data_IF_423333575160
#
_entry.id   IF_423333575160
#
_cell.length_a   1.000
_cell.length_b   1.000
_cell.length_c   1.000
_cell.angle_alpha   90.00
_cell.angle_beta   90.00
_cell.angle_gamma   90.00
#
_symmetry.space_group_name_H-M   'P 1'
#
loop_
_entity.id
_entity.type
_entity.pdbx_description
1 polymer ?
#
# COMPACT_ATOMS: atom_id res chain seq x y z
N UNK A 1 -11.10 22.22 1.93
CA UNK A 1 -9.41 21.27 1.20
C UNK A 1 -10.23 19.94 0.99
N UNK A 2 -9.51 19.86 -0.31
CA UNK A 2 -9.89 18.39 -1.13
C UNK A 2 -8.59 17.46 -0.65
N UNK A 3 -8.82 16.55 0.50
CA UNK A 3 -8.22 15.29 0.99
C UNK A 3 -8.45 14.38 -0.49
N UNK A 4 -6.88 14.02 -0.82
CA UNK A 4 -6.91 12.93 -1.89
C UNK A 4 -6.41 11.72 -1.35
N UNK A 5 -6.21 10.51 -1.52
CA UNK A 5 -5.74 8.91 -1.29
C UNK A 5 -5.51 8.48 -2.72
N UNK A 6 -4.41 8.00 -2.41
CA UNK A 6 -3.44 7.32 -3.48
C UNK A 6 -2.50 5.90 -2.99
N UNK A 7 -2.68 5.33 -4.37
CA UNK A 7 -2.71 3.60 -4.13
C UNK A 7 -1.29 3.25 -4.78
N UNK A 8 -0.79 2.11 -4.14
CA UNK A 8 0.26 1.96 -4.82
C UNK A 8 0.33 0.28 -4.54
N UNK A 9 -0.16 -0.53 -5.58
CA UNK A 9 0.20 -2.11 -5.97
C UNK A 9 1.65 -2.62 -6.21
N UNK A 10 2.40 -3.32 -5.93
CA UNK A 10 3.75 -4.18 -5.90
C UNK A 10 2.84 -5.61 -6.02
N UNK A 11 3.35 -6.37 -6.92
CA UNK A 11 2.94 -7.58 -7.53
C UNK A 11 3.65 -8.65 -7.65
N UNK A 12 4.52 -9.28 -6.76
CA UNK A 12 6.23 -10.09 -6.55
C UNK A 12 5.33 -11.71 -6.86
N UNK A 13 5.83 -12.12 -8.32
CA UNK A 13 5.74 -13.17 -8.63
C UNK A 13 6.49 -14.10 -9.53
N UNK A 14 6.48 -15.45 -9.84
CA UNK A 14 6.77 -15.94 -10.55
C UNK A 14 6.27 -15.87 -11.90
N UNK A 15 7.08 -15.42 -12.87
CA UNK A 15 6.21 -15.44 -13.95
C UNK A 15 6.96 -16.61 -15.40
N UNK A 16 6.12 -16.94 -16.29
CA UNK A 16 6.17 -17.75 -17.62
C UNK A 16 6.68 -17.10 -18.80
N UNK A 17 8.29 -16.84 -19.23
CA UNK A 17 8.71 -15.84 -19.80
C UNK A 17 9.00 -16.55 -21.33
N UNK A 18 8.56 -17.81 -21.77
CA UNK A 18 7.82 -18.42 -22.93
C UNK A 18 6.62 -18.24 -23.21
N UNK A 19 5.98 -17.41 -22.59
CA UNK A 19 4.91 -17.29 -23.26
C UNK A 19 4.93 -15.57 -23.35
N UNK A 20 5.46 -14.68 -22.72
CA UNK A 20 5.39 -13.23 -23.22
C UNK A 20 6.69 -13.26 -22.51
N UNK A 21 7.59 -12.01 -22.93
CA UNK A 21 8.38 -11.10 -22.61
C UNK A 21 8.62 -10.22 -21.59
N UNK A 22 8.55 -10.28 -20.41
CA UNK A 22 8.60 -9.02 -19.62
C UNK A 22 10.02 -8.33 -19.59
N UNK A 23 10.05 -7.10 -20.73
CA UNK A 23 11.81 -6.68 -19.99
C UNK A 23 11.73 -5.92 -18.43
N UNK A 24 12.83 -6.95 -17.78
CA UNK A 24 12.80 -6.14 -16.54
C UNK A 24 13.82 -5.13 -16.46
N UNK A 25 14.21 -4.07 -15.49
CA UNK A 25 15.33 -3.41 -15.29
C UNK A 25 15.79 -4.35 -13.52
N UNK A 26 16.84 -3.91 -13.68
CA UNK A 26 17.45 -4.45 -11.89
C UNK A 26 16.96 -3.71 -10.97
N UNK A 27 16.83 -4.70 -9.52
CA UNK A 27 15.86 -4.35 -8.85
C UNK A 27 16.52 -3.05 -8.00
N UNK A 28 15.56 -2.04 -8.13
CA UNK A 28 15.52 -0.56 -7.66
C UNK A 28 16.14 0.13 -8.49
N UNK A 29 16.11 -0.05 -9.91
CA UNK A 29 16.92 1.03 -10.78
C UNK A 29 15.84 1.63 -11.57
N UNK A 30 14.67 2.33 -10.66
CA UNK A 30 13.99 3.19 -11.03
C UNK A 30 14.45 4.20 -12.30
N UNK A 31 16.10 4.09 -12.61
CA UNK A 31 16.74 5.14 -13.90
C UNK A 31 16.68 4.74 -15.15
N UNK A 32 16.73 3.48 -15.28
CA UNK A 32 16.49 2.52 -16.13
C UNK A 32 15.02 1.63 -16.87
N UNK A 33 14.54 1.84 -15.26
CA UNK A 33 12.97 1.03 -16.11
C UNK A 33 12.23 1.22 -16.41
N UNK A 34 12.41 1.19 -18.27
CA UNK A 34 10.98 1.24 -18.75
C UNK A 34 9.65 0.56 -18.51
N UNK A 35 8.48 1.75 -18.69
CA UNK A 35 7.03 0.94 -17.71
C UNK A 35 6.84 -0.33 -19.09
N UNK A 36 6.67 -1.42 -17.66
CA UNK A 36 5.74 -2.45 -18.57
C UNK A 36 4.42 -1.87 -19.55
N UNK A 37 4.13 -1.26 -18.81
CA UNK A 37 2.67 -0.42 -19.53
C UNK A 37 2.50 0.97 -18.76
N UNK A 38 1.10 1.69 -19.23
CA UNK A 38 0.91 2.76 -18.69
C UNK A 38 0.93 2.65 -16.89
N UNK A 39 0.62 2.06 -16.70
CA UNK A 39 0.28 1.82 -15.14
C UNK A 39 1.02 1.06 -14.29
N UNK A 40 2.59 0.15 -14.89
CA UNK A 40 3.30 -0.41 -14.46
C UNK A 40 4.25 -0.55 -14.73
N UNK A 41 5.30 -0.63 -13.95
CA UNK A 41 6.91 -0.68 -14.06
C UNK A 41 6.97 -2.70 -13.62
N UNK A 42 8.17 -3.28 -14.37
CA UNK A 42 8.51 -4.69 -13.74
C UNK A 42 10.39 -4.54 -13.54
N UNK A 43 10.79 -5.17 -12.13
CA UNK A 43 11.71 -5.32 -11.80
C UNK A 43 11.98 -7.06 -11.75
N UNK A 44 13.16 -7.55 -11.82
CA UNK A 44 13.47 -8.93 -11.24
C UNK A 44 13.73 -8.62 -9.68
N UNK A 45 13.28 -9.72 -9.04
CA UNK A 45 13.26 -9.73 -7.70
C UNK A 45 14.06 -11.08 -7.19
N UNK A 46 15.25 -10.56 -6.62
CA UNK A 46 15.90 -11.25 -5.94
C UNK A 46 15.56 -12.18 -4.40
N UNK A 47 14.73 -12.03 -4.07
CA UNK A 47 13.92 -12.05 -2.60
C UNK A 47 12.67 -13.44 -2.86
N UNK A 48 12.06 -13.66 -3.83
CA UNK A 48 11.44 -15.04 -4.35
C UNK A 48 12.30 -15.93 -4.57
N UNK A 49 12.02 -17.45 -4.13
CA UNK A 49 12.46 -18.57 -4.47
C UNK A 49 11.87 -18.92 -5.65
N UNK A 50 12.95 -19.25 -6.76
CA UNK A 50 12.36 -20.01 -7.71
C UNK A 50 11.91 -21.33 -8.23
N UNK A 51 10.97 -21.51 -9.20
CA UNK A 51 11.02 -23.23 -8.98
C UNK A 51 10.55 -23.09 -10.28
N UNK A 52 10.47 -24.42 -10.96
CA UNK A 52 9.76 -24.84 -12.14
C UNK A 52 8.76 -24.91 -11.93
N UNK A 53 8.31 -23.76 -13.24
CA UNK A 53 6.51 -23.67 -13.29
C UNK A 53 6.08 -24.96 -14.55
N UNK A 54 5.10 -26.17 -13.80
CA UNK A 54 5.57 -26.93 -15.04
C UNK A 54 6.79 -27.34 -15.99
N UNK A 55 7.93 -27.25 -15.02
CA UNK A 55 9.31 -27.60 -16.15
C UNK A 55 9.37 -26.16 -17.25
N UNK A 56 9.43 -25.20 -17.30
CA UNK A 56 9.17 -23.93 -17.70
C UNK A 56 10.58 -23.30 -16.69
N UNK A 57 11.72 -22.98 -17.28
CA UNK A 57 12.60 -21.68 -16.56
C UNK A 57 11.60 -20.29 -15.75
N UNK A 58 11.52 -20.43 -14.89
CA UNK A 58 10.50 -18.69 -14.01
C UNK A 58 11.53 -17.69 -14.30
N UNK A 59 11.09 -16.84 -14.21
CA UNK A 59 11.83 -15.18 -13.53
C UNK A 59 10.73 -14.98 -12.57
N UNK A 60 11.42 -14.48 -11.31
CA UNK A 60 11.10 -13.91 -9.98
C UNK A 60 11.02 -12.26 -11.05
N UNK A 61 9.56 -11.85 -10.76
CA UNK A 61 9.12 -10.60 -10.99
C UNK A 61 8.24 -9.76 -10.15
N UNK A 62 8.89 -8.64 -10.02
CA UNK A 62 8.07 -7.15 -8.88
C UNK A 62 7.33 -6.40 -9.99
N UNK A 63 6.41 -6.49 -10.13
CA UNK A 63 5.13 -5.58 -11.03
C UNK A 63 4.71 -4.13 -10.32
N UNK A 64 5.45 -3.13 -10.14
CA UNK A 64 5.35 -2.23 -9.34
C UNK A 64 4.24 -1.13 -9.88
N UNK A 65 3.61 -0.49 -9.48
CA UNK A 65 2.25 0.33 -10.19
C UNK A 65 3.08 1.63 -9.93
N UNK A 66 2.20 2.56 -11.05
CA UNK A 66 2.24 4.06 -10.74
C UNK A 66 1.57 4.27 -9.10
N UNK A 67 1.20 5.71 -8.65
CA UNK A 67 0.30 5.95 -7.74
C UNK A 67 -1.08 6.16 -8.84
N UNK A 68 -2.17 5.40 -7.98
CA UNK A 68 -3.59 5.33 -8.63
C UNK A 68 -4.42 6.04 -7.59
N UNK A 69 -5.46 6.84 -7.95
CA UNK A 69 -6.90 6.63 -7.32
C UNK A 69 -7.47 5.56 -7.22
N UNK A 70 -8.83 5.61 -6.34
CA UNK A 70 -9.13 4.13 -5.75
C UNK A 70 -9.68 3.90 -7.30
N UNK A 71 -10.30 4.38 -7.87
CA UNK A 71 -11.12 4.17 -9.47
C UNK A 71 -10.10 3.90 -10.33
N UNK A 72 -9.00 4.21 -10.04
CA UNK A 72 -8.04 3.56 -11.52
C UNK A 72 -7.70 2.24 -10.99
N UNK A 73 -7.58 1.48 -10.24
CA UNK A 73 -6.56 0.47 -10.08
C UNK A 73 -7.47 -0.54 -10.96
N UNK A 74 -9.16 -0.72 -11.32
CA UNK A 74 -9.55 -1.72 -11.62
C UNK A 74 -9.16 -1.73 -13.71
N UNK A 75 -8.51 -0.05 -14.03
CA UNK A 75 -8.29 0.08 -15.29
C UNK A 75 -6.92 -0.46 -15.14
N UNK A 76 -5.99 -0.10 -14.29
CA UNK A 76 -4.66 -0.45 -14.16
C UNK A 76 -4.18 -2.11 -14.03
N UNK A 77 -5.04 -2.61 -13.35
CA UNK A 77 -5.20 -4.28 -13.26
C UNK A 77 -5.47 -4.49 -15.12
N UNK A 78 -6.78 -4.16 -15.54
CA UNK A 78 -7.20 -4.51 -16.65
C UNK A 78 -6.23 -4.36 -17.97
N UNK A 79 -5.44 -3.29 -18.22
CA UNK A 79 -3.87 -2.98 -18.77
C UNK A 79 -3.05 -3.86 -18.65
N UNK A 80 -2.76 -4.14 -17.05
CA UNK A 80 -2.09 -5.52 -17.28
C UNK A 80 -2.27 -6.70 -17.09
N UNK A 81 -3.58 -6.85 -17.57
CA UNK A 81 -3.97 -8.59 -17.60
C UNK A 81 -3.75 -8.84 -19.37
N UNK A 82 -4.19 -7.03 -20.08
CA UNK A 82 -3.48 -6.82 -21.73
C UNK A 82 -2.44 -7.16 -21.97
N UNK A 83 -1.62 -6.97 -21.05
CA UNK A 83 0.19 -6.51 -21.44
C UNK A 83 0.70 -7.63 -21.02
N UNK A 84 0.05 -8.67 -20.17
CA UNK A 84 0.33 -10.21 -20.24
C UNK A 84 -0.03 -10.95 -21.35
N UNK A 85 -1.08 -10.28 -22.13
CA UNK A 85 -1.67 -10.76 -23.53
C UNK A 85 -2.20 -12.19 -23.07
N UNK A 86 -2.96 -12.28 -21.82
CA UNK A 86 -3.46 -13.56 -21.52
C UNK A 86 -4.76 -13.97 -22.35
N UNK A 87 -5.64 -13.34 -23.28
CA UNK A 87 -6.76 -13.28 -23.54
C UNK A 87 -6.67 -13.63 -25.06
N UNK A 88 -5.30 -13.37 -25.51
CA UNK A 88 -4.79 -13.58 -27.50
C UNK A 88 -4.32 -14.33 -27.46
N UNK A 89 -4.06 -15.29 -26.74
CA UNK A 89 -3.21 -16.62 -26.39
C UNK A 89 -4.21 -17.71 -26.20
N UNK A 90 -5.25 -17.57 -25.50
CA UNK A 90 -6.00 -18.99 -24.65
C UNK A 90 -5.53 -19.06 -23.73
N UNK A 91 -4.51 -18.66 -23.17
CA UNK A 91 -3.73 -18.89 -21.99
C UNK A 91 -4.30 -18.94 -20.38
N UNK A 92 -4.42 -19.83 -19.64
CA UNK A 92 -4.50 -19.42 -18.32
C UNK A 92 -3.87 -18.59 -17.30
N UNK A 93 -4.56 -18.07 -16.30
CA UNK A 93 -3.55 -17.37 -15.53
C UNK A 93 -2.62 -17.98 -14.91
N UNK A 94 -2.59 -18.93 -15.06
CA UNK A 94 -1.78 -20.00 -13.99
C UNK A 94 -0.42 -20.11 -15.10
N UNK A 95 -0.54 -20.21 -16.21
CA UNK A 95 0.32 -20.62 -16.68
C UNK A 95 1.44 -19.56 -16.99
N UNK A 96 0.55 -18.55 -16.51
CA UNK A 96 1.54 -16.73 -16.47
C UNK A 96 2.34 -16.53 -15.91
N UNK A 97 1.40 -16.87 -14.71
CA UNK A 97 2.02 -15.90 -13.26
C UNK A 97 1.32 -17.45 -12.53
N UNK A 98 2.56 -17.62 -11.71
CA UNK A 98 2.68 -18.40 -10.39
C UNK A 98 2.96 -17.54 -8.93
N UNK A 99 2.19 -17.89 -8.00
CA UNK A 99 2.16 -17.54 -6.08
C UNK A 99 2.82 -18.93 -5.49
N UNK A 100 4.02 -18.59 -4.67
CA UNK A 100 4.32 -19.66 -4.07
C UNK A 100 4.51 -19.10 -2.71
N UNK A 101 5.24 -19.71 -1.19
CA UNK A 101 5.32 -19.12 0.24
C UNK A 101 6.35 -17.85 -0.32
N UNK A 102 7.38 -17.83 -0.86
CA UNK A 102 7.95 -16.58 -1.34
C UNK A 102 7.48 -15.31 -1.60
N UNK A 103 6.65 -15.42 -2.70
CA UNK A 103 6.00 -14.52 -3.20
C UNK A 103 4.81 -13.38 -2.41
N UNK A 104 4.45 -12.49 -3.34
CA UNK A 104 3.05 -11.82 -2.52
C UNK A 104 2.57 -10.87 -3.23
N UNK A 105 2.80 -9.30 -2.47
CA UNK A 105 2.08 -8.14 -2.53
C UNK A 105 2.18 -7.37 -1.71
N UNK A 106 2.25 -5.70 -1.83
CA UNK A 106 1.85 -5.13 -1.27
C UNK A 106 1.31 -4.05 -1.61
N UNK A 107 0.69 -2.95 -1.07
CA UNK A 107 -0.59 -2.16 -1.06
C UNK A 107 0.38 -0.80 -0.22
N UNK A 108 0.84 0.00 -0.60
CA UNK A 108 1.24 1.56 -0.33
C UNK A 108 0.35 2.14 -0.43
N UNK A 109 -0.02 3.29 0.31
CA UNK A 109 -1.46 4.35 0.98
C UNK A 109 -0.29 5.28 1.06
N UNK A 110 -0.97 6.55 0.24
CA UNK A 110 -0.40 8.30 0.77
C UNK A 110 -1.95 8.83 0.33
N UNK A 111 -1.47 9.68 1.53
CA UNK A 111 -2.60 10.69 1.79
C UNK A 111 -2.19 12.29 1.91
N UNK A 112 -2.76 12.98 0.56
CA UNK A 112 -2.56 13.84 0.05
C UNK A 112 -3.60 15.52 0.20
N UNK A 113 -3.44 16.68 0.65
CA UNK A 113 -4.05 17.50 0.79
C UNK A 113 -4.19 18.27 -0.13
N UNK A 114 -5.03 19.16 -1.29
CA UNK A 114 -5.48 19.38 -2.26
C UNK A 114 -4.16 19.57 -3.73
N UNK A 115 -3.88 18.09 -3.37
CA UNK A 115 -3.00 17.79 -4.95
C UNK A 115 -3.25 17.51 -6.23
N UNK A 116 -2.38 17.54 -6.93
CA UNK A 116 -2.31 17.19 -8.58
C UNK A 116 -1.75 16.19 -9.01
N UNK A 117 -2.18 15.00 -9.24
CA UNK A 117 -1.49 14.11 -10.18
C UNK A 117 -0.75 14.92 -11.00
N UNK A 118 0.79 14.26 -11.03
CA UNK A 118 1.61 14.93 -12.24
C UNK A 118 2.73 13.72 -11.91
N UNK A 119 2.46 13.10 -13.21
CA UNK A 119 3.55 12.12 -13.02
C UNK A 119 4.74 12.58 -13.64
N UNK A 120 5.76 12.75 -12.66
CA UNK A 120 7.09 13.15 -13.04
C UNK A 120 8.04 11.77 -12.77
N UNK A 121 8.78 11.58 -14.08
CA UNK A 121 9.33 10.08 -13.59
C UNK A 121 10.49 10.84 -13.82
N UNK A 122 11.09 11.12 -12.36
CA UNK A 122 12.67 11.51 -12.34
C UNK A 122 13.17 10.47 -10.95
N UNK A 123 14.41 9.98 -11.33
CA UNK A 123 15.52 9.35 -11.13
C UNK A 123 15.29 9.18 -9.69
N UNK A 124 15.34 7.47 -9.57
CA UNK A 124 16.04 7.18 -8.72
C UNK A 124 15.61 6.87 -7.32
N UNK A 125 14.48 7.75 -7.01
CA UNK A 125 13.97 7.48 -5.55
C UNK A 125 12.30 7.43 -5.46
N UNK A 126 12.16 6.25 -5.44
CA UNK A 126 10.49 5.57 -4.66
C UNK A 126 9.16 6.03 -5.01
N UNK A 127 8.36 4.64 -5.41
CA UNK A 127 7.05 4.83 -5.32
C UNK A 127 6.10 6.50 -5.71
N UNK A 128 6.07 6.93 -4.41
CA UNK A 128 5.04 7.88 -3.88
C UNK A 128 5.34 9.91 -4.66
N UNK A 129 7.06 9.75 -4.99
CA UNK A 129 7.25 10.91 -5.40
C UNK A 129 6.73 11.55 -6.57
N UNK A 130 5.99 11.26 -7.28
CA UNK A 130 4.82 11.43 -8.06
C UNK A 130 3.98 12.15 -7.85
N UNK A 131 3.16 12.60 -6.92
CA UNK A 131 1.95 13.75 -6.66
C UNK A 131 2.72 14.80 -5.56
N UNK A 132 2.24 15.69 -6.61
CA UNK A 132 2.00 17.27 -5.54
C UNK A 132 1.32 17.70 -5.23
N UNK A 133 1.67 17.88 -3.78
CA UNK A 133 0.68 18.22 -2.90
C UNK A 133 0.97 18.47 -1.48
N UNK A 134 0.40 19.00 -0.51
CA UNK A 134 0.84 18.52 1.10
C UNK A 134 0.53 17.10 1.52
N UNK A 135 1.71 16.48 1.56
CA UNK A 135 1.18 14.95 2.14
C UNK A 135 0.55 15.60 3.79
N UNK A 136 -0.51 14.07 3.76
CA UNK A 136 -1.01 14.76 5.52
C UNK A 136 -0.15 13.44 6.32
N UNK A 137 0.82 13.77 7.63
CA UNK A 137 1.62 12.98 8.02
C UNK A 137 0.53 11.73 8.51
N UNK A 138 0.88 10.52 8.37
CA UNK A 138 -0.43 9.53 8.60
C UNK A 138 -0.26 9.02 9.86
N UNK A 139 1.23 9.38 10.69
CA UNK A 139 1.03 9.18 12.37
C UNK A 139 0.29 9.74 12.75
N UNK A 140 -0.50 11.05 12.32
CA UNK A 140 -1.31 11.96 13.14
C UNK A 140 -2.99 11.43 12.85
N UNK A 141 -2.82 10.36 12.46
CA UNK A 141 -4.67 9.82 11.57
C UNK A 141 -4.78 8.26 12.32
N UNK A 142 -3.79 7.89 11.53
CA UNK A 142 -3.51 6.39 11.73
C UNK A 142 -2.77 5.92 13.44
N UNK A 143 -3.66 5.34 13.67
CA UNK A 143 -3.32 3.87 14.99
C UNK A 143 -3.52 2.24 14.07
N UNK A 144 -2.81 1.88 15.83
CA UNK A 144 -2.60 -0.02 15.68
C UNK A 144 -4.29 -0.09 15.82
N UNK A 145 -5.11 0.16 16.34
CA UNK A 145 -6.29 -0.06 16.30
C UNK A 145 -7.12 0.10 15.24
N UNK A 146 -6.61 1.33 14.33
CA UNK A 146 -7.44 1.38 12.95
C UNK A 146 -6.86 -0.02 12.17
N UNK A 147 -5.54 -0.22 12.41
CA UNK A 147 -4.67 -0.87 11.24
C UNK A 147 -5.18 -2.39 11.45
N UNK A 148 -5.81 -2.89 12.82
CA UNK A 148 -5.95 -4.21 13.16
C UNK A 148 -7.52 -4.51 12.83
N UNK A 149 -8.58 -3.13 12.86
CA UNK A 149 -9.96 -3.04 11.95
C UNK A 149 -9.48 -3.08 10.59
N UNK A 150 -9.24 -2.70 10.21
CA UNK A 150 -8.80 -2.93 8.48
C UNK A 150 -8.39 -4.58 8.06
N UNK A 151 -7.37 -4.93 8.75
CA UNK A 151 -6.84 -6.39 8.81
C UNK A 151 -7.79 -7.15 8.88
N UNK A 152 -8.98 -7.33 10.05
CA UNK A 152 -10.20 -7.79 10.41
C UNK A 152 -11.32 -7.74 9.60
N UNK A 153 -11.72 -6.43 8.35
CA UNK A 153 -12.93 -6.79 7.99
C UNK A 153 -12.03 -7.23 6.60
N UNK A 154 -10.58 -6.91 5.94
CA UNK A 154 -10.53 -7.77 5.05
C UNK A 154 -10.41 -8.90 5.36
N UNK A 155 -9.53 -10.00 5.88
CA UNK A 155 -9.93 -11.13 6.38
C UNK A 155 -11.20 -11.69 6.05
N UNK A 156 -12.56 -11.19 6.86
CA UNK A 156 -13.61 -11.18 6.88
C UNK A 156 -14.21 -11.25 5.55
N UNK A 157 -14.02 -10.21 4.56
CA UNK A 157 -14.45 -9.79 3.49
C UNK A 157 -14.04 -11.34 2.58
N UNK A 158 -12.39 -11.41 2.66
CA UNK A 158 -12.11 -12.05 1.41
C UNK A 158 -12.31 -13.99 2.08
N UNK A 159 -13.08 -14.48 3.67
CA UNK A 159 -13.37 -15.45 3.88
C UNK A 159 -15.23 -15.19 3.58
N UNK A 160 -15.79 -14.35 2.73
CA UNK A 160 -17.12 -14.51 2.27
C UNK A 160 -17.09 -14.30 1.05
N UNK A 161 -16.08 -13.13 0.21
CA UNK A 161 -16.44 -12.99 -0.76
C UNK A 161 -15.50 -13.88 -1.69
N UNK A 162 -14.73 -14.53 -1.47
CA UNK A 162 -13.66 -15.38 -1.96
C UNK A 162 -13.53 -16.44 -1.23
N UNK A 163 -13.92 -17.55 -0.85
CA UNK A 163 -13.79 -18.61 0.21
C UNK A 163 -12.81 -20.05 -0.54
N UNK A 164 -12.93 -19.63 -1.94
CA UNK A 164 -11.83 -20.93 -2.00
C UNK A 164 -10.86 -20.80 -2.46
N UNK A 165 -10.24 -19.06 -2.06
CA UNK A 165 -8.71 -18.79 -1.80
C UNK A 165 -8.36 -18.74 -0.38
N UNK A 166 -9.38 -18.23 0.28
CA UNK A 166 -9.19 -18.29 1.62
C UNK A 166 -8.45 -18.88 2.74
N UNK A 167 -8.66 -19.86 2.77
CA UNK A 167 -7.63 -21.18 3.52
C UNK A 167 -6.01 -20.84 3.10
N UNK A 168 -5.80 -20.65 1.69
CA UNK A 168 -4.46 -20.59 1.13
C UNK A 168 -3.63 -19.24 1.54
N UNK A 169 -4.43 -17.94 1.22
CA UNK A 169 -4.17 -16.92 1.94
C UNK A 169 -3.89 -16.51 3.51
N UNK A 170 -5.02 -17.05 3.74
CA UNK A 170 -4.96 -16.74 5.24
C UNK A 170 -3.76 -17.38 6.00
N UNK A 171 -2.95 -18.48 5.47
CA UNK A 171 -2.18 -19.61 6.12
C UNK A 171 -0.88 -18.98 6.12
N UNK A 172 -0.24 -17.95 4.58
CA UNK A 172 0.37 -16.86 4.33
C UNK A 172 0.05 -15.60 4.90
N UNK A 173 -0.97 -15.53 5.51
CA UNK A 173 -1.38 -14.16 5.79
C UNK A 173 0.11 -13.07 6.82
N UNK A 174 0.72 -13.73 7.66
CA UNK A 174 2.01 -13.26 7.86
C UNK A 174 2.88 -14.23 6.95
N UNK A 175 3.67 -13.28 6.21
CA UNK A 175 4.65 -13.85 5.29
C UNK A 175 5.81 -14.59 5.99
N UNK A 176 7.31 -15.20 6.06
CA UNK A 176 7.43 -15.66 7.16
C UNK A 176 8.71 -14.73 7.61
N UNK A 177 9.31 -13.87 6.33
CA UNK A 177 10.05 -12.55 7.32
C UNK A 177 9.48 -11.76 7.96
N UNK A 178 8.35 -11.51 7.90
CA UNK A 178 7.16 -10.86 8.97
C UNK A 178 7.06 -11.45 10.35
N UNK A 179 7.64 -12.89 10.34
CA UNK A 179 7.18 -13.66 11.40
C UNK A 179 8.83 -13.51 12.11
N UNK A 180 9.90 -13.19 11.77
CA UNK A 180 11.36 -13.34 12.14
C UNK A 180 12.19 -12.00 12.53
N UNK A 181 10.86 -10.93 12.23
CA UNK A 181 11.01 -9.45 12.84
C UNK A 181 11.26 -9.73 14.32
N UNK A 182 12.44 -9.63 15.21
CA UNK A 182 12.21 -9.88 16.36
C UNK A 182 12.27 -8.35 16.74
N UNK A 183 11.64 -7.68 17.03
CA UNK A 183 11.80 -6.21 17.34
C UNK A 183 10.49 -5.77 17.93
N UNK A 184 10.60 -5.81 18.91
CA UNK A 184 9.66 -5.71 20.27
C UNK A 184 8.99 -3.80 20.24
N UNK A 185 8.10 -3.64 20.08
CA UNK A 185 6.83 -2.52 20.14
C UNK A 185 7.19 -1.32 19.21
N UNK A 186 6.26 -1.76 18.20
CA UNK A 186 5.18 -0.31 17.33
C UNK A 186 5.04 -0.53 16.40
N UNK A 187 5.13 -2.02 15.70
CA UNK A 187 4.71 -2.61 13.98
C UNK A 187 3.71 -3.09 14.35
N UNK A 188 2.61 -3.40 13.71
CA UNK A 188 1.91 -4.52 13.49
C UNK A 188 2.61 -5.31 12.25
N UNK A 189 2.71 -6.44 12.48
CA UNK A 189 3.47 -7.44 11.61
C UNK A 189 2.77 -7.14 9.92
N UNK A 190 1.50 -6.75 10.04
CA UNK A 190 1.03 -6.62 8.61
C UNK A 190 0.98 -5.33 8.60
N UNK A 191 1.66 -3.70 8.83
CA UNK A 191 1.66 -2.94 8.16
C UNK A 191 2.88 -2.27 8.43
N UNK A 192 3.73 -1.79 7.36
CA UNK A 192 5.14 -1.09 7.70
C UNK A 192 4.81 0.41 7.80
N UNK A 193 5.06 1.43 8.55
CA UNK A 193 5.13 2.50 8.36
C UNK A 193 6.41 3.72 8.27
N UNK A 194 6.85 3.37 6.89
CA UNK A 194 7.97 4.33 6.37
C UNK A 194 7.80 5.02 6.65
N UNK A 195 8.89 6.17 7.13
CA UNK A 195 9.71 6.93 7.49
C UNK A 195 7.53 8.30 7.64
N UNK A 196 6.85 7.62 8.34
CA UNK A 196 5.67 8.31 9.12
C UNK A 196 4.98 8.69 8.50
N UNK A 197 4.73 9.47 7.39
CA UNK A 197 4.26 9.71 5.90
C UNK A 197 3.30 8.54 5.07
N UNK A 198 4.14 7.34 5.02
CA UNK A 198 3.52 6.48 4.08
C UNK A 198 3.54 5.21 5.00
N UNK A 199 2.14 4.78 4.53
CA UNK A 199 1.81 3.16 4.82
C UNK A 199 1.75 1.97 3.97
N UNK A 200 2.27 1.18 4.41
CA UNK A 200 2.71 -0.23 3.73
C UNK A 200 2.18 -1.61 4.38
N UNK A 201 0.90 -2.18 3.46
CA UNK A 201 0.56 -3.37 4.21
C UNK A 201 1.33 -4.78 3.32
N UNK A 202 1.75 -5.07 4.40
CA UNK A 202 2.89 -6.41 3.78
C UNK A 202 1.97 -7.66 3.89
N UNK A 203 0.87 -7.67 5.09
CA UNK A 203 0.65 -9.04 5.00
C UNK A 203 0.06 -9.48 3.20
N UNK A 204 -0.24 -8.71 2.63
CA UNK A 204 -1.08 -8.96 1.76
C UNK A 204 -0.37 -9.85 0.51
N UNK A 205 -0.01 -11.32 0.88
CA UNK A 205 0.41 -12.78 -0.26
C UNK A 205 -1.26 -12.33 -0.98
N UNK A 206 -0.88 -13.42 -2.14
CA UNK A 206 -1.68 -13.18 -3.12
C UNK A 206 -1.78 -15.13 -3.35
N UNK A 207 -1.50 -16.03 -2.53
CA UNK A 207 -1.67 -17.35 -2.35
C UNK A 207 -2.86 -17.76 -1.95
N UNK A 208 -3.14 -18.60 -3.37
CA UNK A 208 -4.73 -19.45 -3.72
C UNK A 208 -5.23 -18.65 -4.94
N UNK A 209 -4.91 -17.57 -5.17
CA UNK A 209 -5.13 -16.61 -6.40
C UNK A 209 -4.89 -17.20 -7.69
N UNK A 210 -5.62 -18.08 -8.32
CA UNK A 210 -5.74 -18.61 -9.63
C UNK A 210 -6.37 -18.20 -10.68
N UNK A 211 -7.47 -17.06 -10.94
CA UNK A 211 -7.74 -16.60 -12.04
C UNK A 211 -7.47 -14.91 -11.80
N UNK A 212 -7.71 -14.28 -12.86
CA UNK A 212 -7.53 -12.85 -13.19
C UNK A 212 -8.68 -11.87 -12.24
N UNK A 213 -9.78 -12.81 -12.49
CA UNK A 213 -11.13 -12.56 -11.36
C UNK A 213 -10.46 -12.60 -9.90
N UNK A 214 -10.36 -13.11 -9.21
CA UNK A 214 -9.30 -14.00 -8.11
C UNK A 214 -8.79 -12.24 -7.65
N UNK A 215 -7.76 -11.92 -8.39
CA UNK A 215 -6.86 -11.07 -8.58
C UNK A 215 -7.57 -9.71 -8.56
N UNK A 216 -8.18 -9.98 -9.26
CA UNK A 216 -9.32 -8.14 -9.24
C UNK A 216 -10.09 -8.00 -7.80
N UNK A 217 -10.58 -9.37 -7.46
CA UNK A 217 -11.50 -9.23 -6.46
C UNK A 217 -10.81 -8.90 -5.21
N UNK A 218 -9.54 -9.27 -4.88
CA UNK A 218 -8.78 -9.57 -3.73
C UNK A 218 -7.98 -8.36 -3.52
N UNK A 219 -7.81 -7.76 -4.28
CA UNK A 219 -7.38 -6.07 -4.70
C UNK A 219 -8.55 -5.29 -4.15
N UNK A 220 -10.01 -5.52 -4.64
CA UNK A 220 -10.87 -4.94 -4.56
C UNK A 220 -10.97 -4.52 -3.23
N UNK A 221 -11.35 -6.13 -2.54
CA UNK A 221 -11.84 -5.86 -0.60
C UNK A 221 -10.55 -5.19 -0.16
N UNK A 222 -9.56 -5.23 -0.72
CA UNK A 222 -8.12 -4.58 -0.01
C UNK A 222 -8.44 -3.26 0.16
N UNK A 223 -8.61 -2.58 -1.12
CA UNK A 223 -8.57 -1.06 -1.52
C UNK A 223 -9.70 -0.47 -0.99
N UNK A 224 -11.24 -0.88 -1.20
CA UNK A 224 -12.42 -0.69 -0.67
C UNK A 224 -12.28 -0.39 0.75
N UNK A 225 -11.87 -1.65 1.46
CA UNK A 225 -11.75 -1.46 3.10
C UNK A 225 -10.72 -0.37 3.70
N UNK A 226 -9.34 -0.47 3.14
CA UNK A 226 -8.49 0.79 3.52
C UNK A 226 -9.10 2.22 3.20
N UNK A 227 -9.58 2.50 2.30
CA UNK A 227 -10.21 3.35 1.70
C UNK A 227 -11.17 4.25 2.32
N UNK A 228 -12.57 3.23 2.70
CA UNK A 228 -13.76 3.23 3.95
C UNK A 228 -13.05 3.74 5.04
N UNK A 229 -12.38 2.72 5.77
CA UNK A 229 -11.80 2.84 6.95
C UNK A 229 -11.02 4.56 7.22
N UNK A 230 -10.34 4.45 6.57
CA UNK A 230 -9.43 5.99 6.27
C UNK A 230 -10.01 7.31 5.98
N UNK A 231 -10.88 7.19 4.89
CA UNK A 231 -12.03 8.11 4.83
C UNK A 231 -12.65 8.53 6.04
N UNK A 232 -13.51 7.28 6.92
CA UNK A 232 -13.77 7.88 7.69
C UNK A 232 -13.43 8.27 9.19
N UNK A 233 -12.17 7.84 9.37
CA UNK A 233 -11.23 8.78 10.11
C UNK A 233 -10.55 10.48 9.72
N UNK A 234 -10.53 10.30 8.66
CA UNK A 234 -10.06 11.43 8.11
C UNK A 234 -10.97 12.66 7.94
N UNK A 235 -12.44 12.15 7.84
CA UNK A 235 -13.77 13.11 8.13
C UNK A 235 -13.84 13.27 9.58
N UNK A 236 -13.91 12.35 10.59
CA UNK A 236 -14.00 12.47 11.96
C UNK A 236 -12.85 13.10 12.51
N UNK A 237 -11.54 13.25 11.99
CA UNK A 237 -10.78 14.20 12.19
C UNK A 237 -10.93 15.30 11.50
N UNK A 238 -11.51 16.22 11.12
CA UNK A 238 -11.84 17.39 11.07
C UNK A 238 -12.45 18.42 10.97
N UNK A 239 -12.42 19.33 12.14
CA UNK A 239 -11.36 20.16 10.94
C UNK A 239 -10.34 20.13 11.67
N UNK A 240 -8.85 19.64 10.82
CA UNK A 240 -7.81 20.08 10.94
C UNK A 240 -7.72 21.71 11.78
N UNK A 241 -7.99 21.70 12.66
CA UNK A 241 -8.01 23.45 13.23
C UNK A 241 -6.36 23.44 13.37
N UNK A 242 -5.82 25.20 12.87
CA UNK A 242 -4.52 24.37 12.82
C UNK A 242 -4.17 25.01 14.35
N UNK A 243 -3.72 24.33 14.94
CA UNK A 243 -2.85 24.11 16.14
C UNK A 243 -2.39 25.85 16.02
N UNK A 244 -3.13 26.72 16.91
CA UNK A 244 -2.19 28.05 16.92
C UNK A 244 -0.78 27.58 17.43
N UNK A 245 0.21 28.33 16.61
CA UNK A 245 1.39 28.36 17.44
C UNK A 245 1.29 29.25 18.70
N UNK A 246 0.77 28.63 19.84
CA UNK A 246 1.35 29.71 20.71
C UNK A 246 2.69 30.41 21.33
N UNK A 247 3.26 31.70 20.17
CA UNK A 247 4.34 32.08 20.93
C UNK A 247 4.39 32.64 22.13
N UNK A 248 5.04 31.88 23.19
CA UNK A 248 5.46 32.15 24.28
C UNK A 248 6.75 32.92 24.12
N UNK A 249 6.25 34.83 24.26
CA UNK A 249 7.35 35.22 24.40
C UNK A 249 8.03 35.34 25.48
N UNK A 250 9.22 35.06 25.84
CA UNK A 250 9.86 35.09 27.17
C UNK A 250 9.35 36.78 27.66
N UNK A 251 8.75 36.90 29.24
CA UNK A 251 9.44 37.72 30.05
C UNK A 251 10.42 38.26 30.26
N UNK A 252 10.95 39.32 29.44
CA UNK A 252 12.10 39.98 30.19
C UNK A 252 13.12 39.51 31.16
N UNK A 253 14.29 38.94 31.23
CA UNK A 253 14.82 38.33 32.00
C UNK A 253 15.40 36.49 32.24
N UNK A 254 14.87 36.16 31.55
CA UNK A 254 14.54 34.34 32.32
C UNK A 254 15.58 34.17 30.11
N UNK A 255 16.56 33.37 31.06
CA UNK A 255 17.35 32.69 29.92
C UNK A 255 16.78 31.56 28.97
N UNK A 256 17.41 31.30 27.68
CA UNK A 256 16.59 31.27 26.34
C UNK A 256 15.97 29.74 26.44
N UNK A 257 16.76 28.93 27.45
CA UNK A 257 17.05 27.25 27.45
C UNK A 257 16.05 26.33 27.40
N UNK A 258 15.12 27.11 27.99
CA UNK A 258 13.41 25.91 27.89
C UNK A 258 12.63 26.14 27.08
N UNK A 259 12.48 26.08 25.75
CA UNK A 259 11.36 25.65 25.04
C UNK A 259 10.67 24.39 25.51
N UNK A 260 9.78 23.88 26.39
CA UNK A 260 9.19 23.34 26.65
C UNK A 260 7.99 22.70 25.62
N UNK A 261 7.86 21.65 24.94
CA UNK A 261 6.15 21.35 24.50
C UNK A 261 5.60 20.96 25.32
N UNK A 262 5.03 21.86 26.72
CA UNK A 262 3.84 21.32 27.46
C UNK A 262 2.70 21.09 26.49
N UNK A 263 2.32 19.54 26.69
CA UNK A 263 0.89 19.39 26.18
C UNK A 263 0.13 19.57 27.38
N UNK A 264 -1.00 20.50 27.22
CA UNK A 264 -2.22 20.90 27.70
C UNK A 264 -3.54 20.28 27.41
N UNK A 265 -3.70 18.82 27.37
CA UNK A 265 -5.11 18.53 27.09
C UNK A 265 -5.98 19.20 27.95
N UNK A 266 -6.86 20.53 27.23
CA UNK A 266 -8.08 20.96 27.69
C UNK A 266 -9.25 19.77 27.41
N UNK A 267 -9.48 18.75 28.20
CA UNK A 267 -10.61 18.37 28.50
C UNK A 267 -11.80 19.14 27.98
N UNK A 268 -12.88 18.44 26.76
CA UNK A 268 -14.03 19.14 26.72
C UNK A 268 -14.81 19.82 28.23
N UNK A 269 -14.57 21.16 28.75
CA UNK A 269 -15.64 21.56 29.63
C UNK A 269 -17.40 21.50 29.40
N UNK A 270 -18.29 21.65 30.01
CA UNK A 270 -19.56 20.98 29.87
C UNK A 270 -20.14 22.05 29.96
N UNK A 271 -20.80 22.73 29.13
CA UNK A 271 -21.93 23.94 28.76
C UNK A 271 -22.81 23.79 29.57
N UNK A 272 -22.78 24.06 30.86
CA UNK A 272 -24.07 24.40 31.75
C UNK A 272 -24.94 25.47 31.04
N UNK A 273 -25.91 25.17 30.34
CA UNK A 273 -26.90 26.28 30.27
C UNK A 273 -27.67 26.21 31.39
N UNK A 274 -27.66 27.97 32.37
CA UNK A 274 -28.28 28.14 33.17
C UNK A 274 -29.90 28.94 32.15
N UNK A 275 -30.81 28.80 33.13
CA UNK A 275 -31.88 28.97 32.38
C UNK A 275 -32.46 30.47 33.28
#
# INVERSE_FOLDING_TARGET
MRTKMFFGLEIECLYNPKINRINQSDYHDFSNSSCFNSYFYAERDSSIEYCDFNGDCTSAVELISIPLEKDEIKEALSALKESLNIEKKNTDFSDIIGFNNSTGAHIHVGIYKDSKKRIQISDNRGFLKRIYGKEIKLSKVINLRLLKDINHLIIKRVKTELPHIYNSWISQFYRNYAKELDFPLQRDMSWNLKDYDRLEFRSFNLMGVKTWNDLEKIYEIAIDTIYSKMKEVITRSSPFKERNKIVIEPKDGQDERFTSNILIEKQPEEVTINV
#
